data_IF_313134567648
#
_entry.id   IF_313134567648
#
_cell.length_a   1.000
_cell.length_b   1.000
_cell.length_c   1.000
_cell.angle_alpha   90.00
_cell.angle_beta   90.00
_cell.angle_gamma   90.00
#
_symmetry.space_group_name_H-M   'P 1'
#
loop_
_entity.id
_entity.type
_entity.pdbx_description
1 polymer ?
#
# COMPACT_ATOMS: atom_id res chain seq x y z
N UNK A 1 10.70 12.10 10.65
CA UNK A 1 11.63 11.04 10.72
C UNK A 1 12.65 11.59 10.07
N UNK A 2 13.07 12.00 9.16
CA UNK A 2 13.89 12.50 8.25
C UNK A 2 14.98 13.78 8.67
N UNK A 3 13.87 14.53 9.52
CA UNK A 3 14.66 15.78 9.58
C UNK A 3 14.58 16.89 8.58
N UNK A 4 13.49 17.00 7.62
CA UNK A 4 13.00 17.67 6.69
C UNK A 4 12.16 19.01 6.83
N UNK A 5 11.39 18.55 8.24
CA UNK A 5 10.05 19.04 8.80
C UNK A 5 10.57 19.24 9.85
N UNK A 6 9.80 20.36 9.98
CA UNK A 6 10.19 20.07 12.31
C UNK A 6 8.82 20.05 12.92
N UNK A 7 8.81 18.84 13.77
CA UNK A 7 7.61 18.29 14.82
C UNK A 7 7.24 19.50 15.44
N UNK A 8 5.84 19.75 15.62
CA UNK A 8 5.50 20.51 16.79
C UNK A 8 5.56 20.29 18.05
N UNK A 9 5.93 18.97 18.38
CA UNK A 9 5.83 17.93 19.76
C UNK A 9 5.65 16.72 19.84
N UNK A 10 6.07 16.04 20.50
CA UNK A 10 6.20 14.86 20.46
C UNK A 10 8.06 14.45 20.78
N UNK A 11 8.30 13.59 20.79
CA UNK A 11 9.40 12.59 20.25
C UNK A 11 9.87 11.51 19.24
N UNK A 12 11.19 11.87 18.80
CA UNK A 12 11.57 10.96 17.71
C UNK A 12 12.92 10.58 17.83
N UNK A 13 13.13 8.80 18.40
CA UNK A 13 14.05 7.87 18.27
C UNK A 13 14.83 7.22 16.92
N UNK A 14 15.86 7.62 16.71
CA UNK A 14 16.07 6.31 15.79
C UNK A 14 17.11 5.20 16.44
N UNK A 15 17.51 4.13 16.52
CA UNK A 15 17.63 3.29 18.10
C UNK A 15 18.03 3.60 19.34
N UNK A 16 19.31 3.68 19.80
CA UNK A 16 19.13 4.03 21.03
C UNK A 16 19.63 5.88 21.14
N UNK A 17 19.68 6.62 20.08
CA UNK A 17 19.43 7.70 19.63
C UNK A 17 18.07 8.57 19.40
N UNK A 18 17.90 9.77 20.40
CA UNK A 18 16.75 10.52 20.44
C UNK A 18 17.47 11.92 19.44
N UNK A 19 16.52 11.81 18.34
CA UNK A 19 16.87 12.84 17.41
C UNK A 19 15.88 14.22 17.77
N UNK A 20 15.03 13.75 18.30
CA UNK A 20 14.16 14.96 18.74
C UNK A 20 13.40 14.88 19.99
N UNK A 21 13.06 15.98 21.01
CA UNK A 21 12.62 15.05 22.71
C UNK A 21 11.30 16.12 22.66
N UNK A 22 10.66 16.89 21.53
CA UNK A 22 9.54 17.79 21.67
C UNK A 22 10.40 19.55 21.93
N UNK A 23 11.80 19.46 22.42
CA UNK A 23 12.27 20.83 22.12
C UNK A 23 13.19 21.16 21.23
N UNK A 24 12.92 22.70 20.52
CA UNK A 24 14.00 22.78 19.30
C UNK A 24 15.09 22.96 19.30
N UNK A 25 15.65 22.68 20.85
CA UNK A 25 16.60 23.20 20.33
C UNK A 25 17.46 21.52 20.92
N UNK A 26 17.03 20.82 21.09
CA UNK A 26 17.13 19.24 21.05
C UNK A 26 17.49 18.76 19.46
N UNK A 27 16.63 19.12 18.28
CA UNK A 27 16.56 18.61 17.15
C UNK A 27 17.50 18.49 16.44
N UNK A 28 18.17 17.02 16.16
CA UNK A 28 19.53 16.85 15.31
C UNK A 28 19.26 17.03 13.99
N UNK A 29 20.24 17.61 12.99
CA UNK A 29 19.82 18.17 11.59
C UNK A 29 19.88 16.76 11.27
N UNK A 30 19.27 16.80 9.61
CA UNK A 30 18.72 15.59 8.39
C UNK A 30 20.16 14.88 8.67
N UNK A 31 21.33 15.68 7.88
CA UNK A 31 22.63 15.05 7.69
C UNK A 31 23.33 14.28 8.59
N UNK A 32 22.79 14.56 10.40
CA UNK A 32 23.57 14.25 11.16
C UNK A 32 22.54 13.01 11.71
N UNK A 33 21.12 12.48 11.08
CA UNK A 33 20.63 11.35 11.78
C UNK A 33 20.83 10.16 11.14
N UNK A 34 22.16 10.34 9.73
CA UNK A 34 22.58 9.24 9.18
C UNK A 34 21.85 8.39 8.82
N UNK A 35 20.72 8.54 7.87
CA UNK A 35 19.05 8.15 7.51
C UNK A 35 19.59 7.91 5.89
N UNK A 36 19.33 6.68 5.30
CA UNK A 36 19.58 6.45 4.02
C UNK A 36 18.18 7.15 3.98
N UNK A 37 17.76 7.60 2.30
CA UNK A 37 16.48 8.20 1.60
C UNK A 37 16.53 8.58 0.51
N UNK A 38 15.36 7.83 -0.19
CA UNK A 38 15.01 7.43 -1.32
C UNK A 38 14.26 8.51 -1.83
N UNK A 39 14.41 9.32 -2.89
CA UNK A 39 13.17 10.29 -3.28
C UNK A 39 12.11 9.51 -4.42
N UNK A 40 10.60 10.13 -4.96
CA UNK A 40 10.22 9.66 -5.82
C UNK A 40 10.90 9.93 -6.86
N UNK A 41 11.38 11.22 -7.36
CA UNK A 41 12.04 11.37 -8.20
C UNK A 41 13.35 10.71 -8.91
N UNK A 42 14.06 10.03 -8.06
CA UNK A 42 15.05 9.58 -8.02
C UNK A 42 16.45 10.47 -7.64
N UNK A 43 16.05 11.61 -7.67
CA UNK A 43 17.27 13.13 -7.73
C UNK A 43 18.58 12.59 -7.84
N UNK A 44 18.65 11.72 -9.34
CA UNK A 44 20.12 11.52 -9.84
C UNK A 44 20.73 12.54 -10.13
N UNK A 45 21.81 12.60 -10.09
CA UNK A 45 22.71 13.81 -10.89
C UNK A 45 23.05 12.93 -11.99
N UNK A 46 22.24 13.68 -13.54
CA UNK A 46 22.56 13.43 -14.91
C UNK A 46 23.96 13.48 -15.23
N UNK A 47 24.38 14.67 -14.44
CA UNK A 47 25.74 14.36 -15.47
C UNK A 47 27.10 14.17 -14.42
N UNK A 48 26.93 13.01 -13.47
CA UNK A 48 27.34 12.14 -12.52
C UNK A 48 27.33 10.66 -13.47
N UNK A 49 28.49 10.01 -13.16
CA UNK A 49 28.49 8.68 -13.63
C UNK A 49 27.70 7.76 -12.66
N UNK A 50 27.05 6.37 -12.75
CA UNK A 50 26.59 5.95 -11.53
C UNK A 50 27.39 5.68 -10.30
N UNK A 51 28.44 5.32 -10.36
CA UNK A 51 29.62 5.24 -9.70
C UNK A 51 29.82 6.90 -8.89
N UNK A 52 29.88 8.08 -9.10
CA UNK A 52 29.98 9.09 -8.96
C UNK A 52 28.78 9.47 -8.09
N UNK A 53 27.19 9.16 -8.78
CA UNK A 53 26.01 9.18 -7.79
C UNK A 53 26.38 8.34 -6.77
N UNK A 54 26.94 7.23 -6.76
CA UNK A 54 26.75 6.10 -5.92
C UNK A 54 28.14 6.81 -4.33
N UNK A 55 29.18 6.91 -4.91
CA UNK A 55 29.88 7.40 -4.55
C UNK A 55 30.18 8.84 -3.14
N UNK A 56 28.79 9.72 -3.70
CA UNK A 56 28.83 10.83 -3.12
C UNK A 56 28.51 11.25 -1.81
N UNK A 57 27.48 10.55 -0.95
CA UNK A 57 27.64 10.47 0.63
C UNK A 57 28.88 10.33 1.29
N UNK A 58 29.50 9.10 0.33
CA UNK A 58 30.85 9.09 1.31
C UNK A 58 31.92 10.15 1.05
N UNK A 59 31.95 11.05 -0.07
CA UNK A 59 32.68 11.80 -0.23
C UNK A 59 32.33 13.02 0.48
N UNK A 60 30.90 13.47 0.57
CA UNK A 60 30.58 14.65 1.65
C UNK A 60 31.29 13.82 3.29
N UNK A 61 31.49 12.99 3.68
CA UNK A 61 31.75 12.33 4.51
C UNK A 61 33.36 11.73 4.82
N UNK A 62 33.90 12.79 4.09
CA UNK A 62 35.55 12.74 4.14
C UNK A 62 35.94 11.45 4.14
N UNK A 63 35.12 10.29 3.36
CA UNK A 63 36.06 9.04 3.52
C UNK A 63 37.00 8.96 2.28
N UNK A 64 38.25 7.98 3.10
CA UNK A 64 39.23 8.03 2.28
C UNK A 64 38.97 7.42 0.62
N UNK A 65 40.15 7.85 -0.49
CA UNK A 65 39.22 7.51 -2.31
C UNK A 65 39.61 6.34 -1.99
N UNK A 66 40.29 4.69 -1.64
CA UNK A 66 40.59 3.95 -1.59
C UNK A 66 39.27 3.18 -1.06
N UNK A 67 38.95 3.39 0.30
CA UNK A 67 38.05 3.04 0.50
C UNK A 67 36.24 3.32 0.05
N UNK A 68 36.15 4.52 -0.60
CA UNK A 68 35.39 4.65 -1.35
C UNK A 68 35.13 3.80 -2.50
N UNK A 69 36.32 3.73 -3.05
CA UNK A 69 36.12 2.47 -4.40
C UNK A 69 35.27 1.42 -4.08
N UNK A 70 36.14 0.67 -3.00
CA UNK A 70 35.46 -0.72 -2.62
C UNK A 70 34.30 -0.70 -2.07
N UNK A 71 33.67 0.02 -1.71
CA UNK A 71 32.27 0.52 -0.74
C UNK A 71 31.52 0.44 -1.74
N UNK A 72 31.69 1.65 -2.78
CA UNK A 72 30.97 1.84 -3.94
C UNK A 72 30.60 0.68 -4.82
N UNK A 73 32.05 0.13 -5.56
CA UNK A 73 31.79 -1.35 -5.84
C UNK A 73 30.75 -2.43 -5.35
N UNK A 74 30.98 -2.54 -4.26
CA UNK A 74 30.33 -3.85 -3.52
C UNK A 74 29.07 -3.33 -3.25
N UNK A 75 28.73 -1.94 -2.98
CA UNK A 75 27.03 -1.69 -3.19
C UNK A 75 26.25 -2.09 -4.91
N UNK A 76 27.33 -1.65 -5.66
CA UNK A 76 26.84 -1.51 -7.36
C UNK A 76 26.36 -3.13 -7.50
N UNK A 77 27.52 -4.06 -6.86
CA UNK A 77 27.72 -5.05 -7.24
C UNK A 77 26.54 -6.36 -6.58
N UNK A 78 26.27 -5.73 -5.19
CA UNK A 78 24.70 -6.49 -4.45
C UNK A 78 23.43 -5.70 -5.32
N UNK A 79 23.58 -4.76 -5.84
CA UNK A 79 22.56 -4.35 -6.84
C UNK A 79 22.57 -4.83 -8.11
N UNK A 80 22.96 -5.42 -8.96
CA UNK A 80 23.59 -6.06 -10.05
C UNK A 80 23.93 -4.79 -10.81
N UNK A 81 24.51 -3.93 -10.89
CA UNK A 81 25.01 -2.53 -11.07
C UNK A 81 26.82 -2.07 -11.79
N UNK A 82 27.18 -3.86 -10.68
CA UNK A 82 28.80 -3.29 -10.69
C UNK A 82 29.53 -3.33 -12.20
N UNK A 83 29.15 -3.71 -13.28
CA UNK A 83 29.24 -3.28 -14.78
C UNK A 83 28.65 -2.43 -15.62
N UNK A 84 27.85 -1.29 -14.57
CA UNK A 84 27.44 -0.38 -15.02
C UNK A 84 28.15 1.59 -14.89
N UNK A 85 28.77 0.71 -13.71
CA UNK A 85 29.61 2.35 -12.58
C UNK A 85 30.12 3.37 -13.84
N UNK A 86 30.94 2.98 -14.56
CA UNK A 86 30.79 4.10 -15.91
C UNK A 86 29.40 4.86 -16.68
N UNK A 87 28.58 4.38 -16.49
CA UNK A 87 27.39 5.19 -17.40
C UNK A 87 26.65 6.28 -16.59
N UNK A 88 25.90 7.15 -17.65
CA UNK A 88 25.25 8.16 -16.92
C UNK A 88 23.73 7.74 -16.61
N UNK A 89 23.11 8.08 -15.97
CA UNK A 89 21.88 8.11 -15.21
C UNK A 89 20.53 7.74 -17.18
N UNK A 90 21.02 8.81 -18.00
CA UNK A 90 20.20 8.94 -19.27
C UNK A 90 20.62 7.31 -19.72
N UNK A 91 21.32 6.80 -19.54
CA UNK A 91 21.73 5.47 -20.19
C UNK A 91 21.29 4.13 -19.67
N UNK A 92 20.34 4.52 -18.90
CA UNK A 92 19.77 3.84 -17.43
C UNK A 92 18.67 3.49 -18.40
N UNK A 93 17.93 1.97 -17.66
CA UNK A 93 16.47 1.86 -17.40
C UNK A 93 15.70 2.79 -16.37
N UNK A 94 14.66 2.66 -16.19
CA UNK A 94 13.75 3.31 -15.20
C UNK A 94 14.42 2.69 -14.11
N UNK A 95 14.21 1.00 -13.36
CA UNK A 95 14.49 0.23 -12.97
C UNK A 95 16.28 0.03 -12.11
N UNK A 96 16.78 0.02 -13.19
CA UNK A 96 18.26 0.45 -12.73
C UNK A 96 18.37 2.11 -12.24
N UNK A 97 18.28 3.33 -12.71
CA UNK A 97 18.09 4.44 -11.74
C UNK A 97 18.05 4.23 -10.58
N UNK A 98 16.53 3.62 -10.38
CA UNK A 98 15.81 3.41 -9.51
C UNK A 98 16.95 2.35 -8.79
N UNK A 99 17.62 1.35 -8.81
CA UNK A 99 18.44 0.77 -8.16
C UNK A 99 20.02 2.01 -8.01
N UNK A 100 20.21 2.60 -8.65
CA UNK A 100 21.33 3.96 -8.83
C UNK A 100 21.28 4.47 -7.62
N UNK A 101 19.94 4.92 -7.29
CA UNK A 101 19.12 5.92 -6.19
C UNK A 101 19.51 4.88 -4.90
N UNK A 102 18.75 4.08 -4.65
CA UNK A 102 19.17 2.84 -3.59
C UNK A 102 20.30 2.83 -3.14
N UNK A 103 21.01 2.25 -3.96
CA UNK A 103 22.75 2.03 -3.63
C UNK A 103 23.42 3.48 -3.17
N UNK A 104 22.95 4.43 -3.69
CA UNK A 104 23.40 6.28 -2.77
C UNK A 104 22.80 6.16 -1.35
N UNK A 105 21.84 5.63 -1.29
CA UNK A 105 21.09 5.51 0.11
C UNK A 105 22.09 4.59 1.03
N UNK A 106 22.28 3.50 -0.04
CA UNK A 106 22.70 2.67 1.12
C UNK A 106 24.45 2.07 1.47
N UNK A 107 24.80 2.98 0.70
CA UNK A 107 26.85 3.38 0.55
C UNK A 107 27.52 3.26 2.16
N UNK A 108 26.67 3.97 3.01
CA UNK A 108 27.62 4.34 4.13
C UNK A 108 26.83 3.77 4.90
N UNK A 109 26.20 2.36 4.78
CA UNK A 109 25.33 1.64 6.07
C UNK A 109 24.58 2.33 6.84
N UNK A 110 23.49 2.93 6.45
CA UNK A 110 22.19 3.71 7.24
C UNK A 110 21.40 2.69 8.69
N UNK A 111 21.12 2.76 9.83
CA UNK A 111 20.75 1.51 10.22
C UNK A 111 18.93 2.16 9.89
N UNK A 112 18.36 2.77 8.85
CA UNK A 112 16.91 3.12 8.44
C UNK A 112 16.87 3.61 7.31
N UNK A 113 16.00 3.17 6.44
CA UNK A 113 15.80 3.66 4.93
C UNK A 113 14.79 4.08 4.61
N UNK A 114 14.67 5.17 4.40
CA UNK A 114 13.32 5.91 4.36
C UNK A 114 13.21 6.00 2.76
N UNK A 115 11.97 5.68 2.26
CA UNK A 115 11.36 5.41 0.69
C UNK A 115 10.37 6.13 0.44
N UNK A 116 10.51 7.26 -0.30
CA UNK A 116 9.55 8.24 -0.49
C UNK A 116 8.69 8.30 -1.94
N UNK A 117 7.78 7.09 -1.94
CA UNK A 117 7.18 6.32 -3.12
C UNK A 117 7.99 6.06 -4.22
N UNK A 118 8.73 5.10 -3.95
CA UNK A 118 10.27 4.64 -4.50
C UNK A 118 9.95 4.00 -5.54
N UNK A 119 8.40 3.53 -6.49
CA UNK A 119 8.20 2.95 -7.52
C UNK A 119 7.13 3.42 -8.46
N UNK A 120 6.77 4.61 -8.16
CA UNK A 120 5.78 5.89 -8.41
C UNK A 120 6.19 6.25 -10.17
N UNK A 121 7.28 6.07 -10.06
CA UNK A 121 8.00 6.75 -12.09
C UNK A 121 8.24 5.37 -12.66
N UNK A 122 7.59 4.11 -12.65
CA UNK A 122 8.04 3.03 -12.88
C UNK A 122 6.26 2.51 -13.85
N UNK A 123 6.47 1.91 -15.10
CA UNK A 123 5.43 1.50 -15.56
C UNK A 123 4.57 0.19 -15.28
N UNK A 124 4.03 -0.85 -15.36
CA UNK A 124 3.27 -1.71 -14.50
C UNK A 124 4.31 -2.88 -14.69
N UNK A 125 5.15 -3.17 -15.48
CA UNK A 125 6.20 -4.37 -15.45
C UNK A 125 6.54 -3.85 -14.62
N UNK A 126 7.76 -2.82 -14.55
CA UNK A 126 8.95 -2.52 -14.18
C UNK A 126 8.54 -2.31 -12.60
N UNK A 127 7.40 -2.08 -12.41
CA UNK A 127 7.35 -1.94 -10.77
C UNK A 127 6.67 -3.16 -10.17
N UNK A 128 6.29 -4.08 -10.68
CA UNK A 128 6.11 -5.87 -10.46
C UNK A 128 7.22 -5.70 -9.87
N UNK A 129 8.85 -6.09 -10.85
CA UNK A 129 10.26 -6.60 -10.85
C UNK A 129 10.56 -5.90 -9.53
N UNK A 130 10.41 -4.37 -9.55
CA UNK A 130 11.11 -3.68 -8.24
C UNK A 130 10.35 -3.99 -7.28
N UNK A 131 9.24 -4.40 -7.09
CA UNK A 131 8.47 -4.76 -5.66
C UNK A 131 9.19 -5.93 -5.05
N UNK A 132 9.12 -6.64 -6.12
CA UNK A 132 9.97 -8.71 -5.74
C UNK A 132 11.56 -7.86 -5.29
N UNK A 133 12.46 -7.38 -5.92
CA UNK A 133 13.44 -6.94 -5.87
C UNK A 133 13.59 -6.02 -4.33
N UNK A 134 12.98 -4.97 -4.08
CA UNK A 134 13.07 -3.82 -2.88
C UNK A 134 12.71 -4.96 -1.69
N UNK A 135 11.66 -5.59 -1.89
CA UNK A 135 11.13 -6.78 -0.64
C UNK A 135 12.63 -7.53 -0.51
N UNK A 136 12.78 -8.44 -1.43
CA UNK A 136 14.44 -9.25 -1.28
C UNK A 136 15.68 -8.48 -0.86
N UNK A 137 15.81 -7.15 -1.46
CA UNK A 137 17.15 -6.88 -1.01
C UNK A 137 16.50 -6.19 1.19
N UNK A 138 15.89 -5.48 1.21
CA UNK A 138 15.43 -5.03 2.99
C UNK A 138 15.76 -6.57 3.46
N UNK A 139 14.88 -7.61 2.94
CA UNK A 139 15.16 -8.68 3.79
C UNK A 139 16.61 -9.03 3.93
N UNK A 140 17.31 -9.83 2.47
CA UNK A 140 18.67 -10.43 2.43
C UNK A 140 19.68 -9.34 3.67
N UNK A 141 19.81 -7.95 3.41
CA UNK A 141 20.28 -6.68 4.60
C UNK A 141 19.79 -6.70 5.46
N UNK A 142 18.56 -7.21 6.03
CA UNK A 142 18.20 -6.84 7.87
C UNK A 142 17.96 -5.58 7.89
N UNK A 143 17.37 -4.91 6.62
CA UNK A 143 17.53 -2.95 6.87
C UNK A 143 15.76 -3.00 7.64
N UNK A 144 15.89 -2.19 8.16
CA UNK A 144 15.24 -1.33 8.93
C UNK A 144 14.61 -0.44 7.61
N UNK A 145 13.42 -0.79 7.11
CA UNK A 145 12.87 0.40 6.33
C UNK A 145 11.33 0.60 6.38
N UNK A 146 11.14 2.07 5.89
CA UNK A 146 9.97 2.94 6.30
C UNK A 146 9.71 3.61 4.78
N UNK A 147 8.91 2.91 4.44
CA UNK A 147 8.07 3.27 3.13
C UNK A 147 6.91 4.01 2.71
N UNK A 148 6.69 5.53 2.42
CA UNK A 148 5.69 5.86 2.00
C UNK A 148 5.01 5.11 0.79
N UNK A 149 3.81 4.97 0.06
CA UNK A 149 2.95 4.63 -0.87
C UNK A 149 1.45 5.11 -0.74
N UNK A 150 1.64 5.63 -2.03
CA UNK A 150 -0.47 5.90 -1.75
C UNK A 150 -1.03 3.98 -2.95
N UNK A 151 0.15 3.47 -3.49
CA UNK A 151 -0.53 2.24 -3.85
C UNK A 151 -0.53 1.10 -3.14
N UNK A 152 -1.87 1.03 -2.83
CA UNK A 152 -2.14 -0.42 -1.57
C UNK A 152 -1.08 -2.19 -1.69
N UNK A 153 -1.45 -2.36 -3.04
CA UNK A 153 -0.48 -3.30 -3.85
C UNK A 153 0.90 -3.43 -3.33
N UNK A 154 1.55 -2.30 -3.31
CA UNK A 154 2.67 -2.34 -3.03
C UNK A 154 3.54 -1.94 -1.44
N UNK A 155 1.94 -1.29 -0.66
CA UNK A 155 2.15 -1.63 0.88
C UNK A 155 1.94 -3.32 1.21
N UNK A 156 1.06 -3.82 0.63
CA UNK A 156 0.85 -4.90 0.94
C UNK A 156 1.81 -6.08 0.57
N UNK A 157 2.71 -5.99 -0.70
CA UNK A 157 3.45 -6.84 -0.67
C UNK A 157 4.92 -6.70 -0.30
N UNK A 158 5.55 -5.42 0.42
CA UNK A 158 7.11 -5.21 0.22
C UNK A 158 6.54 -5.20 1.69
N UNK A 159 5.35 -4.33 2.77
CA UNK A 159 5.65 -4.33 4.52
C UNK A 159 5.74 -5.60 5.15
N UNK A 160 5.84 -5.63 6.25
CA UNK A 160 5.85 -6.71 7.27
C UNK A 160 4.71 -5.65 8.10
N UNK A 161 4.46 -4.77 8.35
CA UNK A 161 3.76 -3.90 8.93
C UNK A 161 3.24 -2.51 8.29
N UNK A 162 1.79 -1.87 8.11
CA UNK A 162 1.04 -1.03 7.30
C UNK A 162 0.89 0.28 8.65
N UNK A 163 1.31 1.29 8.35
CA UNK A 163 0.00 2.23 9.12
C UNK A 163 -0.63 2.92 7.87
N UNK A 164 -2.00 2.94 8.16
CA UNK A 164 -2.99 3.60 6.88
C UNK A 164 -3.36 5.17 7.91
N UNK A 165 -3.06 6.06 7.46
CA UNK A 165 -3.47 7.43 7.81
C UNK A 165 -4.18 7.92 7.16
N UNK A 166 -5.25 8.95 7.70
CA UNK A 166 -6.32 9.37 7.35
C UNK A 166 -6.41 10.59 8.01
N UNK A 167 -6.29 12.21 7.01
CA UNK A 167 -6.01 13.09 7.94
C UNK A 167 -5.46 13.73 8.54
N UNK A 168 -4.08 12.83 8.93
CA UNK A 168 -3.06 12.97 9.58
C UNK A 168 -3.49 12.32 11.19
N UNK A 169 -4.29 11.17 11.28
CA UNK A 169 -4.29 10.05 12.05
C UNK A 169 -4.31 9.13 11.09
N UNK A 170 -3.85 8.01 12.53
CA UNK A 170 -3.71 6.47 12.11
C UNK A 170 -5.07 6.03 12.23
N UNK A 171 -5.51 5.58 11.28
CA UNK A 171 -7.06 5.29 11.33
C UNK A 171 -6.66 3.82 11.72
N UNK A 172 -5.79 2.24 11.03
CA UNK A 172 -5.54 1.34 11.12
C UNK A 172 -3.89 1.30 11.21
N UNK A 173 -3.88 0.26 12.45
CA UNK A 173 -2.02 -0.43 12.02
C UNK A 173 -2.21 -1.32 12.09
N UNK A 174 -1.55 -2.72 10.99
CA UNK A 174 -1.05 -3.92 11.10
C UNK A 174 -0.42 -5.13 9.91
N UNK A 175 -0.35 -6.22 10.30
CA UNK A 175 0.21 -6.87 9.17
C UNK A 175 -0.64 -6.87 7.48
N UNK A 176 -0.41 -6.93 6.49
CA UNK A 176 -1.05 -6.39 5.31
C UNK A 176 -2.28 -8.12 5.45
N UNK A 177 -2.42 -9.05 6.08
CA UNK A 177 -3.53 -9.65 6.05
C UNK A 177 -4.44 -9.17 6.88
N UNK A 178 -4.18 -8.51 8.53
CA UNK A 178 -5.03 -7.72 9.26
C UNK A 178 -5.74 -6.56 8.25
N UNK A 179 -5.22 -5.64 7.75
CA UNK A 179 -5.38 -4.24 7.01
C UNK A 179 -6.54 -4.69 5.99
N UNK A 180 -6.14 -6.20 5.16
CA UNK A 180 -6.92 -6.50 4.16
C UNK A 180 -8.32 -7.58 4.50
N UNK A 181 -8.35 -8.27 5.68
CA UNK A 181 -8.76 -8.98 6.06
C UNK A 181 -9.86 -8.78 7.13
N UNK A 182 -9.35 -7.62 7.72
CA UNK A 182 -10.04 -7.08 9.08
C UNK A 182 -9.93 -5.43 9.44
N UNK A 183 -10.59 -5.14 7.97
CA UNK A 183 -10.69 -3.33 8.19
C UNK A 183 -11.62 -3.00 9.78
N UNK A 184 -11.11 -2.10 10.49
CA UNK A 184 -11.48 -1.31 11.79
C UNK A 184 -12.61 -0.70 11.18
N UNK A 185 -12.74 0.06 10.24
CA UNK A 185 -13.15 1.51 10.08
C UNK A 185 -13.93 0.96 8.44
N UNK A 186 -14.79 1.74 8.10
CA UNK A 186 -15.37 2.07 6.61
C UNK A 186 -14.56 2.54 6.05
N UNK A 187 -13.72 3.42 6.68
CA UNK A 187 -12.36 4.35 5.74
C UNK A 187 -11.24 3.23 5.73
N UNK A 188 -10.81 2.22 6.33
CA UNK A 188 -10.22 1.07 5.91
C UNK A 188 -10.68 -0.03 5.48
N UNK A 189 -11.27 -0.01 5.48
CA UNK A 189 -12.15 -1.13 4.50
C UNK A 189 -11.96 -0.54 3.14
N UNK A 190 -12.88 0.88 2.65
CA UNK A 190 -12.78 0.97 1.77
C UNK A 190 -11.39 1.45 0.80
N UNK A 191 -10.35 1.74 1.32
CA UNK A 191 -8.79 2.15 1.40
C UNK A 191 -8.01 0.79 0.98
N UNK A 192 -8.48 -0.38 1.36
CA UNK A 192 -8.17 -1.47 1.39
C UNK A 192 -8.52 -2.29 -0.18
N UNK A 193 -8.17 -2.57 -1.06
CA UNK A 193 -8.44 -3.57 -2.00
C UNK A 193 -9.60 -2.58 -3.23
N UNK A 194 -10.20 -4.03 -3.79
CA UNK A 194 -11.71 -3.02 -4.56
C UNK A 194 -12.93 -3.76 -3.74
N UNK A 195 -13.36 -2.71 -3.51
CA UNK A 195 -15.00 -3.00 -2.88
C UNK A 195 -16.02 -3.09 -3.54
N UNK A 196 -16.84 -3.80 -3.24
CA UNK A 196 -18.79 -3.64 -3.24
C UNK A 196 -19.10 -2.75 -1.95
N UNK A 197 -20.23 -1.72 -2.33
CA UNK A 197 -20.75 -1.11 -1.39
C UNK A 197 -22.07 -0.83 -1.39
N UNK A 198 -23.21 -1.21 -0.60
CA UNK A 198 -24.37 -1.42 -0.51
C UNK A 198 -25.08 -0.98 1.13
N UNK A 199 -25.53 0.59 0.98
CA UNK A 199 -26.35 1.34 1.68
C UNK A 199 -27.67 0.70 1.98
N UNK A 200 -27.78 1.24 3.49
CA UNK A 200 -28.81 0.63 4.25
C UNK A 200 -29.15 0.53 5.55
N UNK A 201 -30.04 0.58 6.12
CA UNK A 201 -30.03 0.56 7.95
C UNK A 201 -30.47 -0.87 8.39
N UNK A 202 -29.75 -0.75 9.70
CA UNK A 202 -29.48 -1.83 10.47
C UNK A 202 -30.73 -1.93 11.25
N UNK A 203 -31.40 -3.71 10.45
CA UNK A 203 -32.22 -3.86 11.51
C UNK A 203 -32.19 -4.90 12.61
N UNK A 204 -31.15 -5.71 12.83
CA UNK A 204 -30.62 -6.38 14.12
C UNK A 204 -29.23 -6.39 14.15
N UNK A 205 -29.14 -5.95 15.84
CA UNK A 205 -27.63 -6.95 16.43
C UNK A 205 -27.73 -8.14 16.66
N UNK A 206 -27.10 -9.69 16.42
CA UNK A 206 -26.83 -10.54 17.01
C UNK A 206 -25.75 -11.17 17.18
N UNK A 207 -24.72 -11.62 18.46
CA UNK A 207 -23.69 -12.14 18.34
C UNK A 207 -22.45 -11.89 17.55
N UNK A 208 -22.17 -10.56 17.43
CA UNK A 208 -21.25 -9.98 16.50
C UNK A 208 -21.66 -9.47 15.03
N UNK A 209 -22.79 -9.82 14.83
CA UNK A 209 -23.00 -9.57 13.67
C UNK A 209 -24.16 -8.82 13.37
N UNK A 210 -24.43 -7.69 12.55
CA UNK A 210 -25.72 -7.09 12.19
C UNK A 210 -26.30 -7.46 10.77
N UNK A 211 -27.60 -7.27 10.83
CA UNK A 211 -28.52 -7.61 9.98
C UNK A 211 -29.37 -5.97 9.43
N UNK A 212 -28.78 -5.75 8.07
CA UNK A 212 -28.82 -4.85 7.04
C UNK A 212 -29.53 -4.78 5.59
N UNK A 213 -30.76 -3.63 5.88
CA UNK A 213 -31.93 -3.92 4.74
C UNK A 213 -31.89 -3.01 3.66
N UNK A 214 -31.36 -2.95 2.87
CA UNK A 214 -31.71 -1.69 1.53
C UNK A 214 -32.87 -2.05 0.70
N UNK A 215 -33.08 -1.26 -0.08
CA UNK A 215 -34.67 -1.04 -0.97
C UNK A 215 -35.47 -2.58 -1.08
N UNK A 216 -34.38 -3.31 -1.95
CA UNK A 216 -35.07 -4.55 -1.98
C UNK A 216 -33.92 -6.16 -1.59
N UNK A 217 -33.26 -5.86 -0.39
CA UNK A 217 -32.32 -6.85 0.12
C UNK A 217 -32.04 -6.52 1.63
N UNK A 218 -31.71 -7.74 1.72
CA UNK A 218 -31.52 -8.15 3.39
C UNK A 218 -30.32 -8.91 3.21
N UNK A 219 -29.21 -8.42 4.10
CA UNK A 219 -27.64 -8.92 4.37
C UNK A 219 -27.54 -9.28 5.73
N UNK A 220 -26.66 -10.39 6.22
CA UNK A 220 -25.97 -10.22 7.33
C UNK A 220 -24.45 -9.90 7.14
N UNK A 221 -23.83 -9.51 7.94
CA UNK A 221 -22.70 -9.27 7.86
C UNK A 221 -21.50 -8.88 9.13
N UNK A 222 -20.62 -8.96 9.34
CA UNK A 222 -20.14 -8.71 10.47
C UNK A 222 -20.01 -7.41 10.97
N UNK A 223 -20.25 -6.85 12.80
CA UNK A 223 -20.77 -5.58 12.73
C UNK A 223 -19.73 -4.49 12.85
N UNK A 224 -19.18 -4.04 12.43
CA UNK A 224 -18.66 -2.97 12.69
C UNK A 224 -18.65 -2.15 14.55
N UNK A 225 -17.23 -1.59 14.78
CA UNK A 225 -17.56 -0.48 16.02
C UNK A 225 -18.43 0.46 16.15
N UNK A 226 -19.40 0.62 16.81
CA UNK A 226 -20.30 2.03 16.26
C UNK A 226 -21.57 1.79 15.46
N UNK A 227 -22.13 0.09 15.21
CA UNK A 227 -23.28 0.04 14.56
C UNK A 227 -23.98 -0.25 15.52
N UNK A 228 -25.64 0.46 15.35
CA UNK A 228 -26.32 0.51 16.34
C UNK A 228 -27.69 0.19 15.36
N UNK A 229 -29.12 -0.57 16.13
CA UNK A 229 -29.89 -0.84 15.25
C UNK A 229 -31.00 0.62 15.27
N UNK A 230 -31.50 0.33 13.77
CA UNK A 230 -31.97 2.13 13.59
C UNK A 230 -31.36 2.94 12.99
N UNK A 231 -30.21 2.77 12.98
CA UNK A 231 -29.10 3.64 12.33
C UNK A 231 -28.81 3.45 10.18
N UNK A 232 -28.68 4.76 10.03
CA UNK A 232 -27.87 3.82 8.69
C UNK A 232 -26.42 3.47 8.37
N UNK A 233 -26.47 2.32 7.52
CA UNK A 233 -24.79 1.72 7.63
C UNK A 233 -24.70 1.26 6.13
N UNK A 234 -23.34 1.16 6.29
CA UNK A 234 -22.56 0.37 4.85
C UNK A 234 -21.73 -0.70 4.98
N UNK A 235 -22.72 -1.86 4.23
CA UNK A 235 -22.19 -3.42 4.04
C UNK A 235 -20.82 -3.00 2.88
N UNK A 236 -19.76 -3.84 3.38
CA UNK A 236 -18.78 -3.52 2.45
C UNK A 236 -18.00 -5.20 2.34
N UNK A 237 -18.20 -5.43 0.97
CA UNK A 237 -17.42 -6.96 0.91
C UNK A 237 -16.47 -6.87 -0.60
N UNK A 238 -15.18 -7.54 -0.24
CA UNK A 238 -14.39 -7.45 -1.20
C UNK A 238 -15.09 -7.78 -2.62
N UNK A 239 -14.50 -7.47 -4.11
CA UNK A 239 -14.92 -7.90 -5.22
C UNK A 239 -14.44 -9.27 -5.64
N UNK A 240 -13.83 -9.92 -4.88
CA UNK A 240 -13.32 -11.64 -5.02
C UNK A 240 -14.02 -12.33 -3.84
N UNK A 241 -14.87 -11.67 -2.98
CA UNK A 241 -15.51 -12.26 -1.82
C UNK A 241 -16.86 -12.66 -1.98
N UNK A 242 -17.45 -12.03 -2.98
CA UNK A 242 -18.29 -12.02 -3.79
C UNK A 242 -18.90 -13.12 -4.61
N UNK A 243 -19.54 -14.08 -5.07
CA UNK A 243 -20.09 -15.31 -5.82
C UNK A 243 -20.78 -15.25 -6.30
N UNK A 244 -21.34 -15.66 -7.17
CA UNK A 244 -22.05 -15.93 -8.35
C UNK A 244 -22.37 -16.80 -8.81
N UNK A 245 -24.06 -17.39 -8.08
CA UNK A 245 -24.60 -18.34 -8.12
C UNK A 245 -25.82 -18.64 -9.25
N UNK A 246 -25.94 -20.04 -9.26
CA UNK A 246 -27.33 -20.34 -9.99
C UNK A 246 -28.37 -20.38 -9.31
N UNK A 247 -28.68 -19.92 -8.02
CA UNK A 247 -30.10 -20.32 -7.55
C UNK A 247 -29.79 -19.88 -6.28
N UNK A 248 -31.03 -18.69 -5.65
CA UNK A 248 -30.58 -18.03 -4.40
C UNK A 248 -30.42 -18.76 -3.50
N UNK A 249 -29.33 -18.30 -2.60
CA UNK A 249 -28.61 -18.86 -1.58
C UNK A 249 -28.93 -17.79 -0.04
N UNK A 250 -28.39 -18.42 0.97
CA UNK A 250 -28.43 -17.42 2.37
C UNK A 250 -27.64 -16.58 1.94
N UNK A 251 -28.07 -15.25 2.59
CA UNK A 251 -27.71 -14.07 2.32
C UNK A 251 -27.07 -13.54 0.15
N UNK A 252 -28.34 -14.00 -0.31
CA UNK A 252 -27.80 -13.50 -1.58
C UNK A 252 -29.06 -12.40 -1.90
N UNK A 253 -28.40 -11.95 -3.27
CA UNK A 253 -29.38 -10.69 -4.02
C UNK A 253 -29.18 -11.05 -5.37
N UNK A 254 -30.91 -11.25 -5.94
CA UNK A 254 -30.98 -11.13 -6.91
C UNK A 254 -31.28 -9.87 -7.90
N UNK A 255 -29.99 -9.28 -9.09
CA UNK A 255 -29.80 -8.32 -9.66
C UNK A 255 -29.42 -8.33 -10.94
N UNK A 256 -29.80 -7.39 -11.69
CA UNK A 256 -30.02 -7.62 -13.31
C UNK A 256 -28.59 -7.16 -13.84
N UNK A 257 -27.90 -8.04 -14.40
CA UNK A 257 -26.55 -7.95 -15.61
C UNK A 257 -26.58 -6.75 -16.02
N UNK A 258 -26.15 -5.79 -15.99
CA UNK A 258 -25.71 -4.42 -17.02
C UNK A 258 -24.54 -4.71 -18.39
N UNK A 259 -23.66 -5.66 -18.42
CA UNK A 259 -22.39 -5.98 -18.94
C UNK A 259 -21.74 -6.77 -18.23
N UNK A 260 -20.62 -7.37 -19.05
CA UNK A 260 -19.58 -8.15 -19.08
C UNK A 260 -18.50 -7.75 -19.59
N UNK A 261 -17.35 -7.77 -18.94
CA UNK A 261 -15.88 -7.18 -19.56
C UNK A 261 -15.24 -8.40 -18.96
N UNK A 262 -14.20 -8.81 -20.69
CA UNK A 262 -12.74 -9.31 -20.44
C UNK A 262 -11.95 -8.69 -19.96
N UNK A 263 -11.24 -8.90 -18.77
CA UNK A 263 -9.98 -7.92 -18.36
C UNK A 263 -8.41 -9.14 -18.30
N UNK A 264 -8.52 -10.39 -19.41
CA UNK A 264 -7.61 -11.06 -20.16
C UNK A 264 -7.36 -12.13 -19.40
N UNK A 265 -7.53 -12.65 -17.98
CA UNK A 265 -7.63 -13.44 -17.46
C UNK A 265 -8.54 -13.88 -16.65
N UNK A 266 -9.48 -13.34 -16.37
CA UNK A 266 -11.12 -13.07 -16.08
C UNK A 266 -12.02 -12.14 -16.74
N UNK A 267 -13.31 -12.88 -16.30
CA UNK A 267 -14.35 -11.24 -16.26
C UNK A 267 -15.10 -10.99 -15.55
N UNK A 268 -15.14 -9.55 -15.35
CA UNK A 268 -16.06 -8.68 -14.22
C UNK A 268 -17.37 -8.18 -15.02
N UNK A 269 -18.08 -8.44 -14.12
CA UNK A 269 -19.43 -8.32 -14.28
C UNK A 269 -20.28 -7.00 -12.93
N UNK A 270 -20.90 -6.55 -13.93
CA UNK A 270 -21.18 -4.91 -13.52
C UNK A 270 -22.95 -5.46 -13.50
N UNK A 271 -23.60 -4.89 -11.82
CA UNK A 271 -24.75 -5.27 -12.05
C UNK A 271 -25.46 -4.03 -11.66
N UNK A 272 -26.65 -3.82 -11.36
CA UNK A 272 -27.45 -2.38 -11.16
C UNK A 272 -28.04 -2.63 -9.70
N UNK A 273 -28.11 -1.99 -8.55
CA UNK A 273 -28.70 -1.97 -7.64
C UNK A 273 -30.01 -0.81 -7.68
N UNK A 274 -31.01 -1.30 -6.90
CA UNK A 274 -31.98 0.03 -6.61
C UNK A 274 -31.91 0.97 -5.32
N UNK A 275 -31.76 2.26 -5.92
CA UNK A 275 -31.20 3.22 -4.64
C UNK A 275 -29.69 3.53 -4.31
N UNK A 276 -28.96 2.67 -5.25
CA UNK A 276 -26.85 3.04 -4.85
C UNK A 276 -26.97 3.26 -6.27
N UNK A 277 -25.93 4.63 -6.42
CA UNK A 277 -25.31 4.95 -7.63
C UNK A 277 -24.24 4.22 -8.28
N UNK A 278 -23.87 3.15 -7.37
CA UNK A 278 -22.89 2.53 -7.59
C UNK A 278 -23.24 0.98 -8.43
N UNK A 279 -22.67 0.46 -9.11
CA UNK A 279 -22.85 -0.99 -10.02
C UNK A 279 -21.97 -1.50 -8.95
N UNK A 280 -22.48 -2.80 -8.42
CA UNK A 280 -21.88 -4.07 -7.82
C UNK A 280 -21.13 -4.77 -8.70
N UNK A 281 -19.98 -5.09 -8.66
CA UNK A 281 -18.94 -5.98 -9.33
C UNK A 281 -18.62 -7.40 -8.94
N UNK A 282 -18.58 -8.42 -9.70
CA UNK A 282 -18.17 -9.67 -9.54
C UNK A 282 -17.37 -10.24 -10.44
N UNK A 283 -16.48 -10.90 -10.32
CA UNK A 283 -15.21 -11.93 -10.89
C UNK A 283 -15.70 -12.88 -11.10
N UNK A 284 -15.28 -13.34 -12.37
CA UNK A 284 -15.74 -15.26 -12.97
C UNK A 284 -14.84 -15.69 -14.38
N UNK A 285 -15.45 -16.92 -14.63
CA UNK A 285 -14.56 -17.70 -15.48
C UNK A 285 -15.28 -17.79 -17.11
N UNK A 286 -16.23 -17.23 -17.22
CA UNK A 286 -17.01 -17.41 -18.68
C UNK A 286 -17.76 -15.76 -18.81
N UNK A 287 -18.29 -15.43 -20.40
CA UNK A 287 -18.99 -14.76 -20.37
C UNK A 287 -20.57 -14.94 -20.11
N UNK A 288 -21.15 -13.84 -19.56
CA UNK A 288 -22.39 -14.27 -18.92
C UNK A 288 -23.24 -12.96 -19.52
N UNK A 289 -24.80 -13.71 -20.03
CA UNK A 289 -25.41 -12.87 -20.84
C UNK A 289 -26.73 -12.92 -20.59
N UNK A 290 -27.18 -13.74 -19.02
CA UNK A 290 -28.30 -13.72 -18.28
C UNK A 290 -28.95 -12.13 -17.66
N UNK A 291 -30.44 -12.17 -17.85
CA UNK A 291 -31.13 -11.15 -17.73
C UNK A 291 -30.62 -10.53 -16.34
N UNK A 292 -30.87 -11.80 -15.42
CA UNK A 292 -30.54 -11.68 -13.60
C UNK A 292 -29.77 -12.77 -13.04
N UNK A 293 -28.91 -12.25 -12.16
CA UNK A 293 -27.76 -13.18 -11.60
C UNK A 293 -28.59 -13.00 -10.48
N UNK A 294 -27.75 -14.15 -9.73
CA UNK A 294 -27.62 -14.47 -8.11
C UNK A 294 -26.61 -13.72 -7.45
N UNK A 295 -26.34 -13.46 -6.61
CA UNK A 295 -25.15 -12.76 -6.19
C UNK A 295 -25.37 -13.02 -4.93
N UNK A 296 -24.42 -13.99 -4.49
CA UNK A 296 -23.93 -14.62 -2.68
C UNK A 296 -22.86 -14.25 -2.32
N UNK A 297 -23.19 -13.56 -0.91
CA UNK A 297 -22.76 -12.53 -0.35
C UNK A 297 -22.04 -13.07 1.03
N UNK A 298 -21.48 -14.21 1.34
CA UNK A 298 -21.05 -14.96 2.05
C UNK A 298 -20.83 -13.88 3.62
N UNK A 299 -21.48 -14.15 4.83
CA UNK A 299 -21.74 -13.51 5.72
C UNK A 299 -20.74 -13.01 6.92
N UNK A 300 -19.86 -13.89 6.79
CA UNK A 300 -18.27 -14.04 7.46
C UNK A 300 -17.51 -13.05 6.64
N UNK A 301 -17.66 -12.52 5.18
CA UNK A 301 -16.80 -11.97 4.18
C UNK A 301 -17.59 -10.37 3.85
N UNK A 302 -18.90 -10.36 4.74
CA UNK A 302 -19.30 -8.79 4.72
C UNK A 302 -18.89 -8.35 5.96
N UNK A 303 -18.47 -7.01 5.86
CA UNK A 303 -18.21 -6.22 7.25
C UNK A 303 -19.36 -4.80 6.90
N UNK A 304 -20.11 -4.40 8.26
CA UNK A 304 -21.21 -3.42 8.20
C UNK A 304 -20.53 -2.70 9.11
N UNK A 305 -20.75 -1.21 8.16
CA UNK A 305 -19.81 -0.06 9.24
C UNK A 305 -20.75 0.94 9.59
N UNK A 306 -21.20 1.90 10.22
CA UNK A 306 -22.19 2.76 10.66
C UNK A 306 -22.03 3.83 9.44
N UNK A 307 -22.64 4.53 8.88
CA UNK A 307 -22.45 5.85 7.45
C UNK A 307 -22.43 7.03 9.06
N UNK A 308 -21.41 7.57 8.58
CA UNK A 308 -20.59 8.84 9.23
C UNK A 308 -21.23 10.00 8.48
#
# INVERSE_FOLDING_TARGET
MAGLEKPTSGRIAIGNRTVYDGTPRSEIPAEERNLGLVFQSYALWPHKTVFDNVAYPLKLRKVAAGEIKERVQRVLDQLGLGHLGNRHPHQLSGGQQQRVAIGRALVYNPPVILLDEPLSNLDAKLREEARVFLRELIIKLGLSALMVTHDQNEAMAISDRILLLNNGVIEQQGTPQEMYGSPATLFAAEFMGSNNRLHGKVMALENGRARIEGASWSLWGRAGEGVSVGEPATAVIRVERLRLDGAAQDNSLQLPLLTSMYLGDRWEYLFRTEGDDFPLRAYGTALRDAEHCHLTLPAEDVWIFPQQ
#
